data_IF_212256474455
#
_entry.id   IF_212256474455
#
_cell.length_a   1.000
_cell.length_b   1.000
_cell.length_c   1.000
_cell.angle_alpha   90.00
_cell.angle_beta   90.00
_cell.angle_gamma   90.00
#
_symmetry.space_group_name_H-M   'P 1'
#
loop_
_entity.id
_entity.type
_entity.pdbx_description
1 polymer ?
#
# COMPACT_ATOMS: atom_id res chain seq x y z
N UNK A 1 -14.40 -20.60 36.99
CA UNK A 1 -14.71 -19.56 35.88
C UNK A 1 -14.34 -18.87 35.58
N UNK A 2 -13.41 -17.64 35.99
CA UNK A 2 -13.49 -16.55 35.08
C UNK A 2 -12.06 -16.64 34.23
N UNK A 3 -11.45 -17.77 34.83
CA UNK A 3 -9.81 -18.44 34.52
C UNK A 3 -10.37 -18.73 32.47
N UNK A 4 -11.39 -19.52 32.89
CA UNK A 4 -11.70 -20.08 31.57
C UNK A 4 -12.43 -19.59 30.59
N UNK A 5 -13.53 -17.83 30.87
CA UNK A 5 -13.51 -16.89 29.98
C UNK A 5 -12.61 -16.39 29.20
N UNK A 6 -11.50 -15.91 30.57
CA UNK A 6 -10.20 -15.21 29.69
C UNK A 6 -9.08 -15.83 28.58
N UNK A 7 -9.60 -17.28 28.86
CA UNK A 7 -8.48 -18.59 28.15
C UNK A 7 -8.95 -18.27 26.67
N UNK A 8 -11.16 -18.04 26.58
CA UNK A 8 -11.79 -18.05 25.56
C UNK A 8 -11.48 -17.00 24.51
N UNK A 9 -11.33 -15.78 25.51
CA UNK A 9 -11.32 -14.57 24.75
C UNK A 9 -9.70 -14.28 24.40
N UNK A 10 -8.87 -14.38 24.89
CA UNK A 10 -7.49 -14.91 24.43
C UNK A 10 -7.34 -15.11 23.03
N UNK A 11 -7.78 -16.61 23.18
CA UNK A 11 -7.81 -17.66 21.85
C UNK A 11 -8.93 -17.18 20.77
N UNK A 12 -9.60 -16.10 20.89
CA UNK A 12 -10.81 -15.22 20.34
C UNK A 12 -9.97 -14.18 19.79
N UNK A 13 -9.27 -13.26 20.12
CA UNK A 13 -8.00 -12.32 19.79
C UNK A 13 -6.99 -13.14 18.84
N UNK A 14 -6.38 -14.19 19.74
CA UNK A 14 -5.57 -14.77 18.77
C UNK A 14 -6.04 -15.05 17.45
N UNK A 15 -7.28 -15.84 16.87
CA UNK A 15 -7.74 -16.25 15.34
C UNK A 15 -8.34 -15.07 15.03
N UNK A 16 -8.42 -13.96 15.68
CA UNK A 16 -9.16 -12.53 14.93
C UNK A 16 -7.59 -12.12 14.50
N UNK A 17 -6.48 -12.15 15.44
CA UNK A 17 -5.50 -11.58 14.84
C UNK A 17 -4.89 -12.00 13.71
N UNK A 18 -4.91 -13.19 13.76
CA UNK A 18 -4.38 -14.54 12.10
C UNK A 18 -5.21 -13.91 11.17
N UNK A 19 -6.51 -13.90 11.06
CA UNK A 19 -7.45 -13.55 10.28
C UNK A 19 -7.18 -12.20 9.99
N UNK A 20 -6.77 -10.57 10.59
CA UNK A 20 -6.50 -9.72 9.78
C UNK A 20 -5.43 -9.65 9.26
N UNK A 21 -4.44 -10.47 9.89
CA UNK A 21 -2.92 -10.57 8.97
C UNK A 21 -3.14 -11.24 7.91
N UNK A 22 -3.51 -12.25 7.83
CA UNK A 22 -4.00 -13.18 6.44
C UNK A 22 -4.62 -12.29 5.34
N UNK A 23 -5.84 -11.27 5.74
CA UNK A 23 -6.04 -10.85 4.76
C UNK A 23 -5.45 -9.22 4.08
N UNK A 24 -4.83 -9.12 4.77
CA UNK A 24 -3.79 -7.55 4.95
C UNK A 24 -2.59 -8.10 3.92
N UNK A 25 -1.77 -9.44 4.02
CA UNK A 25 -1.31 -10.05 2.79
C UNK A 25 -1.67 -10.44 1.87
N UNK A 26 -2.95 -10.92 1.99
CA UNK A 26 -3.65 -11.70 0.49
C UNK A 26 -3.74 -10.49 -0.81
N UNK A 27 -3.30 -8.94 0.05
CA UNK A 27 -3.45 -8.14 -0.99
C UNK A 27 -2.19 -7.60 -1.57
N UNK A 28 -0.93 -8.24 -1.03
CA UNK A 28 0.11 -7.81 -0.97
C UNK A 28 0.66 -9.49 -2.49
N UNK A 29 -0.18 -8.84 -3.71
CA UNK A 29 0.24 -9.74 -4.81
C UNK A 29 0.79 -8.95 -5.97
N UNK A 30 1.10 -7.65 -5.72
CA UNK A 30 1.26 -7.04 -6.81
C UNK A 30 3.26 -7.01 -6.59
N UNK A 31 3.56 -6.74 -8.05
CA UNK A 31 4.36 -6.93 -8.33
C UNK A 31 5.88 -6.33 -8.00
N UNK A 32 6.64 -6.61 -7.39
CA UNK A 32 7.88 -5.88 -6.77
C UNK A 32 7.85 -4.62 -7.38
N UNK A 33 8.10 -3.30 -6.67
CA UNK A 33 8.44 -2.41 -7.83
C UNK A 33 9.75 -1.94 -7.65
N UNK A 34 10.75 -1.45 -9.06
CA UNK A 34 11.94 -1.00 -9.54
C UNK A 34 12.17 0.33 -8.31
N UNK A 35 13.50 0.21 -7.82
CA UNK A 35 13.80 1.68 -8.15
C UNK A 35 13.98 2.60 -9.40
N UNK A 36 13.44 3.85 -9.40
CA UNK A 36 13.06 4.70 -10.51
C UNK A 36 11.80 4.45 -11.09
N UNK A 37 11.45 3.58 -10.93
CA UNK A 37 9.67 3.19 -11.94
C UNK A 37 8.80 4.34 -11.36
N UNK A 38 8.32 5.05 -12.42
CA UNK A 38 6.55 5.54 -11.95
C UNK A 38 5.75 4.86 -11.62
N UNK A 39 4.85 5.66 -10.53
CA UNK A 39 3.60 5.03 -9.85
C UNK A 39 2.84 6.02 -9.62
N UNK A 40 1.70 5.58 -9.29
CA UNK A 40 0.56 6.55 -8.46
C UNK A 40 -0.04 6.03 -7.18
N UNK A 41 -0.28 6.88 -6.66
CA UNK A 41 -0.46 7.01 -4.81
C UNK A 41 -1.90 6.97 -4.77
N UNK A 42 -2.51 6.24 -3.78
CA UNK A 42 -3.54 6.02 -3.64
C UNK A 42 -4.40 7.20 -3.05
N UNK A 43 -5.01 8.08 -3.40
CA UNK A 43 -5.73 9.09 -2.73
C UNK A 43 -6.67 8.34 -1.30
N UNK A 44 -6.94 9.17 -0.24
CA UNK A 44 -7.20 9.32 0.99
C UNK A 44 -7.75 10.54 1.55
N UNK A 45 -7.71 11.46 0.28
CA UNK A 45 -7.73 13.19 1.27
C UNK A 45 -9.21 13.26 1.24
N UNK A 46 -9.75 12.56 0.09
CA UNK A 46 -11.08 13.28 0.15
C UNK A 46 -12.42 12.50 1.21
N UNK A 47 -13.21 13.32 1.66
CA UNK A 47 -14.22 12.68 2.57
C UNK A 47 -15.42 13.05 1.87
N UNK A 48 -16.66 11.80 2.04
CA UNK A 48 -17.48 12.12 1.93
C UNK A 48 -18.29 11.14 0.26
N UNK A 49 -18.62 11.74 -0.51
CA UNK A 49 -19.29 11.18 -1.69
C UNK A 49 -18.08 10.10 -2.38
N UNK A 50 -17.47 9.23 -2.35
CA UNK A 50 -16.86 8.15 -3.43
C UNK A 50 -16.92 7.94 -4.92
N UNK A 51 -18.41 7.74 -4.95
CA UNK A 51 -19.24 6.83 -6.20
C UNK A 51 -18.35 6.81 -7.63
N UNK A 52 -17.89 8.06 -7.91
CA UNK A 52 -17.70 8.32 -9.21
C UNK A 52 -16.01 8.97 -9.39
N UNK A 53 -15.21 9.03 -8.10
CA UNK A 53 -13.71 10.15 -8.06
C UNK A 53 -12.66 8.26 -8.45
N UNK A 54 -11.75 9.10 -8.81
CA UNK A 54 -10.55 8.01 -8.82
C UNK A 54 -10.02 7.78 -7.66
N UNK A 55 -9.72 6.49 -7.48
CA UNK A 55 -8.96 5.66 -6.31
C UNK A 55 -7.58 6.51 -5.99
N UNK A 56 -7.25 6.52 -7.41
CA UNK A 56 -5.35 7.26 -7.42
C UNK A 56 -5.49 8.58 -8.04
N UNK A 57 -4.35 9.28 -7.04
CA UNK A 57 -4.51 10.45 -7.23
C UNK A 57 -3.92 11.01 -8.24
N UNK A 58 -3.68 12.35 -8.74
CA UNK A 58 -3.51 12.66 -10.37
C UNK A 58 -1.93 12.59 -9.95
N UNK A 59 -1.05 12.54 -9.23
CA UNK A 59 0.05 12.96 -8.95
C UNK A 59 1.23 11.97 -8.99
N UNK A 60 2.21 11.94 -10.11
CA UNK A 60 3.18 10.76 -10.74
C UNK A 60 4.33 10.63 -9.87
N UNK A 61 4.48 9.69 -9.05
CA UNK A 61 5.69 9.31 -7.84
C UNK A 61 6.46 8.88 -8.62
N UNK A 62 7.58 8.92 -8.32
CA UNK A 62 9.19 7.69 -8.77
C UNK A 62 9.23 7.33 -7.64
N UNK A 63 9.69 5.89 -7.51
CA UNK A 63 10.41 5.00 -6.35
C UNK A 63 11.91 5.45 -6.47
N UNK A 64 11.88 6.20 -5.22
CA UNK A 64 13.40 6.46 -4.88
C UNK A 64 14.33 5.49 -4.64
N UNK A 65 13.48 4.51 -3.32
CA UNK A 65 14.21 2.93 -2.82
C UNK A 65 13.54 2.56 -2.58
N UNK A 66 13.55 1.06 -3.19
CA UNK A 66 12.77 -0.25 -3.08
C UNK A 66 12.99 -0.95 -2.04
N UNK A 67 12.30 -1.44 -1.44
CA UNK A 67 12.74 -2.64 -0.01
C UNK A 67 13.43 -3.51 -0.85
N UNK A 68 14.26 -3.84 0.18
CA UNK A 68 14.56 -5.06 0.90
C UNK A 68 13.86 -6.40 0.68
N UNK A 69 14.53 -7.45 0.17
CA UNK A 69 13.92 -8.80 0.06
C UNK A 69 12.78 -9.09 0.96
N UNK A 70 11.31 -9.04 0.55
CA UNK A 70 10.43 -9.16 1.49
C UNK A 70 9.62 -8.09 2.15
N UNK A 71 10.30 -6.76 2.18
CA UNK A 71 9.45 -5.54 2.94
C UNK A 71 8.01 -5.13 1.76
N UNK A 72 7.25 -4.50 3.08
CA UNK A 72 5.83 -3.84 2.14
C UNK A 72 5.68 -2.47 2.29
N UNK A 73 6.96 -1.28 2.63
CA UNK A 73 7.14 -0.38 2.37
C UNK A 73 8.31 0.40 1.54
N UNK A 74 7.74 1.55 0.74
CA UNK A 74 8.61 1.77 -0.13
C UNK A 74 8.97 3.03 -0.09
N UNK A 75 10.35 4.02 -0.41
CA UNK A 75 10.56 5.01 -0.76
C UNK A 75 9.82 5.82 -1.86
N UNK A 76 8.77 6.87 -1.99
CA UNK A 76 8.75 7.96 -2.99
C UNK A 76 9.10 9.20 -2.75
N UNK A 77 9.31 9.95 -4.17
CA UNK A 77 8.71 11.28 -4.28
C UNK A 77 8.42 11.97 -5.58
N UNK A 78 7.52 12.67 -5.41
CA UNK A 78 6.93 13.04 -6.62
C UNK A 78 7.85 13.36 -8.28
N UNK A 79 7.74 13.23 -9.05
CA UNK A 79 8.34 13.18 -10.23
C UNK A 79 8.93 14.72 -10.13
N UNK A 80 7.96 15.54 -9.97
CA UNK A 80 8.44 17.72 -10.17
C UNK A 80 9.21 18.13 -8.82
N UNK A 81 8.98 17.01 -7.48
CA UNK A 81 9.65 17.69 -6.33
C UNK A 81 10.80 16.37 -5.47
N UNK A 82 11.61 16.12 -6.09
CA UNK A 82 12.57 15.21 -5.91
C UNK A 82 12.58 15.25 -3.64
N UNK A 83 12.78 16.38 -3.63
CA UNK A 83 12.87 16.63 -2.23
C UNK A 83 11.92 16.33 -1.08
N UNK A 84 10.35 16.22 -1.54
CA UNK A 84 9.24 15.27 -0.79
C UNK A 84 9.02 14.00 -1.00
N UNK A 85 10.12 13.02 -0.26
CA UNK A 85 10.09 12.20 0.10
C UNK A 85 8.94 11.78 0.84
N UNK A 86 8.27 10.52 1.06
CA UNK A 86 7.61 9.93 1.28
C UNK A 86 7.36 8.13 1.40
N UNK A 87 7.07 7.63 2.84
CA UNK A 87 7.33 6.36 3.06
C UNK A 87 5.90 6.20 2.92
N UNK A 88 5.68 4.78 1.85
CA UNK A 88 4.03 3.78 1.60
C UNK A 88 4.43 2.77 1.49
N UNK A 89 3.48 2.33 2.00
CA UNK A 89 2.91 0.78 1.83
C UNK A 89 2.70 0.04 0.14
N UNK A 90 3.13 -1.23 0.04
CA UNK A 90 3.24 -1.47 -1.09
C UNK A 90 1.48 -1.56 -1.62
N UNK A 91 0.39 -1.64 -1.15
CA UNK A 91 -0.53 -2.03 -1.37
C UNK A 91 -1.30 0.01 -1.86
N UNK A 92 -0.93 0.75 -1.19
CA UNK A 92 -0.95 2.24 -2.04
C UNK A 92 -0.39 2.50 -3.12
N UNK A 93 0.15 1.90 -3.35
CA UNK A 93 0.88 2.47 -5.25
C UNK A 93 0.18 1.39 -6.24
N UNK A 94 0.25 1.97 -7.37
CA UNK A 94 0.45 1.08 -8.19
C UNK A 94 1.32 1.67 -9.64
N UNK A 95 1.79 0.39 -10.40
CA UNK A 95 2.70 1.17 -10.91
C UNK A 95 2.37 1.75 -12.77
N UNK A 96 2.61 3.16 -12.74
CA UNK A 96 2.15 3.35 -14.12
C UNK A 96 2.84 2.98 -15.02
N UNK A 97 2.07 1.95 -15.92
CA UNK A 97 2.81 1.80 -16.70
C UNK A 97 2.46 3.16 -18.69
N UNK A 98 3.63 3.78 -18.65
CA UNK A 98 3.61 4.56 -20.04
C UNK A 98 3.22 3.73 -20.51
N UNK A 99 2.21 3.73 -21.50
CA UNK A 99 2.21 3.38 -23.31
C UNK A 99 3.43 4.22 -23.73
N UNK A 100 4.50 3.72 -24.19
CA UNK A 100 5.19 4.29 -24.54
C UNK A 100 4.44 4.28 -25.95
N UNK A 101 3.97 6.28 -26.55
CA UNK A 101 3.40 6.10 -27.96
C UNK A 101 4.20 5.29 -28.56
N UNK A 102 3.88 4.39 -29.55
CA UNK A 102 4.43 3.57 -30.90
C UNK A 102 4.35 4.55 -31.91
N UNK A 103 5.53 5.99 -31.99
CA UNK A 103 5.66 6.25 -32.94
C UNK A 103 5.35 5.58 -34.26
#
# INVERSE_FOLDING_TARGET
RLQVAFEKADECLKAAEDRRKKRHHQHVKDPNLLEGQPVYLRDHVVRGRHKIQDLWGPVVFKVIRSQEEGGVVYTIAPVTDLGKVRQVHRSLLKACVQKEALL
#
